data_IF_345312827352
#
_entry.id   IF_345312827352
#
_cell.length_a   1.000
_cell.length_b   1.000
_cell.length_c   1.000
_cell.angle_alpha   90.00
_cell.angle_beta   90.00
_cell.angle_gamma   90.00
#
_symmetry.space_group_name_H-M   'P 1'
#
loop_
_entity.id
_entity.type
_entity.pdbx_description
1 polymer ?
#
# COMPACT_ATOMS: atom_id res chain seq x y z
N UNK A 1 -25.51 -15.74 -25.12
CA UNK A 1 -24.42 -15.29 -24.40
C UNK A 1 -24.48 -14.26 -22.80
N UNK A 2 -25.37 -12.85 -23.17
CA UNK A 2 -25.69 -12.88 -21.91
C UNK A 2 -27.16 -12.99 -22.10
N UNK A 3 -27.57 -12.70 -20.72
CA UNK A 3 -29.12 -13.26 -20.58
C UNK A 3 -29.82 -11.71 -19.91
N UNK A 4 -29.43 -11.11 -19.00
CA UNK A 4 -29.83 -10.12 -18.63
C UNK A 4 -28.61 -8.67 -18.68
N UNK A 5 -28.71 -7.93 -19.48
CA UNK A 5 -28.02 -6.45 -19.61
C UNK A 5 -28.09 -6.00 -18.09
N UNK A 6 -29.13 -5.80 -17.41
CA UNK A 6 -29.46 -4.71 -16.00
C UNK A 6 -28.40 -5.53 -14.74
N UNK A 7 -28.46 -7.05 -15.24
CA UNK A 7 -27.85 -8.06 -13.58
C UNK A 7 -26.02 -7.50 -14.34
N UNK A 8 -26.14 -7.49 -15.96
CA UNK A 8 -24.58 -7.75 -16.02
C UNK A 8 -24.38 -5.84 -15.75
N UNK A 9 -24.95 -5.20 -16.04
CA UNK A 9 -24.47 -3.78 -15.34
C UNK A 9 -23.93 -3.63 -13.92
N UNK A 10 -25.48 -4.38 -12.66
CA UNK A 10 -24.70 -3.84 -11.55
C UNK A 10 -23.38 -5.09 -11.18
N UNK A 11 -23.24 -6.07 -11.69
CA UNK A 11 -22.38 -6.55 -11.34
C UNK A 11 -20.80 -6.35 -12.01
N UNK A 12 -20.77 -5.82 -13.08
CA UNK A 12 -19.50 -4.76 -13.63
C UNK A 12 -19.51 -3.55 -12.33
N UNK A 13 -20.98 -2.55 -11.98
CA UNK A 13 -20.20 -1.94 -11.33
C UNK A 13 -19.73 -1.76 -9.68
N UNK A 14 -20.82 -3.17 -9.19
CA UNK A 14 -20.30 -3.36 -8.13
C UNK A 14 -18.94 -4.28 -8.00
N UNK A 15 -18.46 -4.55 -8.73
CA UNK A 15 -17.07 -5.38 -8.51
C UNK A 15 -16.29 -4.10 -9.35
N UNK A 16 -16.05 -3.06 -9.47
CA UNK A 16 -15.35 -1.82 -10.19
C UNK A 16 -15.34 -0.81 -8.79
N UNK A 17 -16.20 -1.02 -8.19
CA UNK A 17 -16.48 -0.21 -6.76
C UNK A 17 -15.95 -0.89 -5.74
N UNK A 18 -15.85 -2.27 -5.71
CA UNK A 18 -14.81 -3.45 -4.54
C UNK A 18 -13.42 -3.51 -5.04
N UNK A 19 -13.35 -3.40 -6.15
CA UNK A 19 -12.02 -2.64 -6.70
C UNK A 19 -11.26 -1.46 -5.99
N UNK A 20 -11.92 -0.04 -6.17
CA UNK A 20 -11.51 0.97 -5.95
C UNK A 20 -11.78 0.90 -4.30
N UNK A 21 -12.87 0.44 -3.60
CA UNK A 21 -12.44 0.27 -1.94
C UNK A 21 -11.22 -0.92 -1.35
N UNK A 22 -11.12 -1.94 -2.14
CA UNK A 22 -9.88 -2.42 -1.57
C UNK A 22 -8.13 -2.16 -2.05
N UNK A 23 -8.66 -1.06 -2.76
CA UNK A 23 -7.08 0.14 -3.68
C UNK A 23 -6.78 0.48 -1.71
N UNK A 24 -5.81 0.30 -1.48
CA UNK A 24 -4.96 0.87 -0.48
C UNK A 24 -5.06 2.17 -0.57
N UNK A 25 -5.79 2.90 -0.12
CA UNK A 25 -6.24 4.39 0.12
C UNK A 25 -5.47 4.51 1.59
N UNK A 26 -4.22 5.33 1.60
CA UNK A 26 -3.32 5.72 2.52
C UNK A 26 -4.28 6.47 3.84
N UNK A 27 -4.89 5.56 4.29
CA UNK A 27 -5.78 6.26 5.51
C UNK A 27 -6.05 5.02 6.49
N UNK A 28 -4.34 5.26 7.20
CA UNK A 28 -4.59 5.04 8.72
C UNK A 28 -4.39 3.37 9.40
N UNK A 29 -3.69 2.39 8.31
CA UNK A 29 -3.57 0.81 9.00
C UNK A 29 -1.98 1.28 8.83
N UNK A 30 -1.36 0.87 10.27
CA UNK A 30 -0.01 0.46 10.63
C UNK A 30 0.37 -0.72 10.16
N UNK A 31 1.46 -1.11 8.98
CA UNK A 31 1.55 -2.57 8.10
C UNK A 31 2.16 -3.38 9.26
N UNK A 32 1.90 -4.77 9.35
CA UNK A 32 1.50 -5.40 10.53
C UNK A 32 0.53 -5.88 11.50
N UNK A 33 -0.97 -5.34 11.16
CA UNK A 33 -2.20 -5.30 11.80
C UNK A 33 -3.01 -6.29 11.11
N UNK A 34 -2.76 -7.14 10.40
CA UNK A 34 -3.85 -8.20 9.60
C UNK A 34 -3.60 -9.37 10.31
N UNK A 35 -4.69 -9.85 10.85
CA UNK A 35 -4.95 -10.60 11.62
C UNK A 35 -5.77 -12.07 10.43
N UNK A 36 -6.54 -11.90 9.62
CA UNK A 36 -6.80 -12.83 8.68
C UNK A 36 -7.26 -11.70 7.58
N UNK A 37 -7.14 -12.50 6.24
CA UNK A 37 -7.33 -11.78 4.74
C UNK A 37 -8.43 -13.06 3.95
N UNK A 38 -9.44 -12.74 3.51
CA UNK A 38 -9.78 -13.09 2.02
C UNK A 38 -9.78 -12.91 0.80
N UNK A 39 -9.49 -13.58 -0.19
CA UNK A 39 -9.10 -13.31 -1.31
C UNK A 39 -8.20 -12.00 -1.57
N UNK A 40 -7.12 -11.64 -0.93
CA UNK A 40 -6.13 -10.28 -0.62
C UNK A 40 -6.93 -8.95 0.20
N UNK A 41 -7.84 -9.22 1.05
CA UNK A 41 -9.18 -8.14 0.87
C UNK A 41 -9.01 -8.69 3.06
N UNK A 42 -8.41 -7.37 3.88
CA UNK A 42 -7.86 -8.54 5.62
C UNK A 42 -9.80 -7.63 5.87
N UNK A 43 -10.48 -9.08 6.77
CA UNK A 43 -11.52 -8.75 7.57
C UNK A 43 -11.27 -8.80 8.43
N UNK A 44 -10.34 -8.54 9.60
CA UNK A 44 -10.02 -8.54 10.69
C UNK A 44 -8.58 -7.43 10.85
N UNK A 45 -8.33 -6.91 11.46
CA UNK A 45 -7.42 -6.35 12.28
C UNK A 45 -6.99 -6.35 13.98
N UNK A 46 -5.64 -5.45 14.64
CA UNK A 46 -5.88 -5.70 15.97
C UNK A 46 -6.66 -4.83 16.80
N UNK A 47 -6.97 -3.39 16.01
CA UNK A 47 -8.78 -3.02 16.52
C UNK A 47 -9.96 -3.50 16.14
N UNK A 48 -9.92 -4.41 15.71
CA UNK A 48 -11.43 -4.92 15.48
C UNK A 48 -11.71 -5.16 14.00
N UNK A 49 -12.78 -5.43 13.80
CA UNK A 49 -13.21 -5.73 12.26
C UNK A 49 -13.00 -4.71 11.50
N UNK A 50 -12.06 -5.12 10.05
CA UNK A 50 -12.44 -4.44 9.12
C UNK A 50 -13.23 -3.92 8.36
N UNK A 51 -14.19 -3.05 8.67
CA UNK A 51 -15.16 -2.87 8.40
C UNK A 51 -15.05 -2.19 6.74
N UNK A 52 -14.33 -1.62 6.13
CA UNK A 52 -13.64 -1.48 5.08
C UNK A 52 -13.78 -2.42 4.53
N UNK A 53 -12.68 -3.42 4.47
CA UNK A 53 -12.72 -5.27 4.05
C UNK A 53 -13.82 -5.65 3.74
N UNK A 54 -14.68 -6.24 5.08
CA UNK A 54 -16.09 -6.60 5.33
C UNK A 54 -17.16 -5.86 3.99
N UNK A 55 -17.41 -4.72 3.95
CA UNK A 55 -18.06 -4.20 2.82
C UNK A 55 -17.71 -4.67 1.29
N UNK A 56 -16.13 -4.18 1.04
CA UNK A 56 -15.52 -4.71 0.10
C UNK A 56 -15.97 -6.56 -0.33
N UNK A 57 -15.39 -6.96 0.68
CA UNK A 57 -16.03 -8.62 0.39
C UNK A 57 -17.75 -9.07 -0.16
N UNK A 58 -18.30 -8.35 0.43
CA UNK A 58 -19.74 -8.20 0.26
C UNK A 58 -20.32 -7.46 -1.00
N UNK A 59 -19.71 -6.63 -1.15
CA UNK A 59 -19.33 -6.38 -2.78
C UNK A 59 -19.26 -7.21 -3.96
N UNK A 60 -18.04 -7.70 -3.68
CA UNK A 60 -17.48 -9.06 -4.64
C UNK A 60 -18.64 -9.70 -4.52
N UNK A 61 -18.72 -10.27 -3.53
CA UNK A 61 -19.64 -11.43 -3.13
C UNK A 61 -21.17 -11.56 -4.23
N UNK A 62 -21.74 -10.11 -4.26
CA UNK A 62 -23.00 -9.13 -4.51
C UNK A 62 -22.88 -9.60 -5.94
N UNK A 63 -21.38 -8.79 -6.03
CA UNK A 63 -21.24 -8.80 -7.91
C UNK A 63 -20.68 -10.27 -8.48
N UNK A 64 -20.60 -10.92 -8.50
CA UNK A 64 -20.30 -12.52 -8.49
C UNK A 64 -21.78 -12.88 -8.67
N UNK A 65 -22.29 -12.87 -7.62
CA UNK A 65 -23.72 -13.54 -7.53
C UNK A 65 -24.79 -12.68 -9.00
N UNK A 66 -24.54 -11.56 -9.05
CA UNK A 66 -25.23 -11.25 -10.45
C UNK A 66 -24.74 -10.73 -11.54
N UNK A 67 -23.34 -11.69 -11.51
CA UNK A 67 -23.03 -11.78 -12.73
C UNK A 67 -23.23 -13.10 -13.15
N UNK A 68 -23.17 -14.21 -12.24
CA UNK A 68 -24.10 -15.65 -12.43
C UNK A 68 -25.40 -15.76 -12.98
N UNK A 69 -26.19 -15.01 -12.17
CA UNK A 69 -27.64 -14.25 -13.13
C UNK A 69 -27.90 -13.75 -14.52
N UNK A 70 -27.03 -13.26 -14.55
CA UNK A 70 -26.38 -12.48 -15.88
C UNK A 70 -26.30 -12.82 -17.37
N UNK A 71 -25.67 -14.40 -17.04
CA UNK A 71 -25.46 -15.05 -18.25
C UNK A 71 -25.77 -16.01 -18.19
N UNK A 72 -25.85 -17.14 -19.23
CA UNK A 72 -26.69 -17.93 -19.98
C UNK A 72 -25.84 -19.34 -20.26
N UNK A 73 -24.59 -19.02 -20.03
CA UNK A 73 -23.56 -20.14 -20.31
C UNK A 73 -22.22 -19.65 -20.23
N UNK A 74 -21.29 -20.23 -19.94
CA UNK A 74 -20.02 -19.84 -19.28
C UNK A 74 -19.50 -19.19 -17.58
N UNK A 75 -20.99 -19.24 -16.64
CA UNK A 75 -21.17 -18.53 -15.50
C UNK A 75 -19.47 -18.66 -14.81
N UNK A 76 -19.44 -20.08 -14.86
CA UNK A 76 -18.08 -20.44 -14.07
C UNK A 76 -17.19 -20.08 -14.47
N UNK A 77 -16.71 -19.65 -15.69
CA UNK A 77 -15.08 -19.44 -16.50
C UNK A 77 -15.15 -17.85 -15.98
N UNK A 78 -16.41 -17.18 -16.68
CA UNK A 78 -16.47 -15.84 -15.90
C UNK A 78 -16.31 -15.31 -14.42
N UNK A 79 -17.12 -16.47 -13.63
CA UNK A 79 -16.45 -15.99 -12.05
C UNK A 79 -15.01 -15.93 -11.91
N UNK A 80 -14.41 -17.00 -11.91
CA UNK A 80 -12.98 -17.69 -11.90
C UNK A 80 -11.92 -16.37 -12.66
N UNK A 81 -12.32 -16.22 -13.96
CA UNK A 81 -11.57 -14.88 -14.67
C UNK A 81 -11.95 -13.59 -13.51
N UNK A 82 -13.14 -13.35 -12.68
CA UNK A 82 -13.06 -12.03 -12.10
C UNK A 82 -12.38 -12.54 -10.32
N UNK A 83 -12.16 -13.75 -10.24
CA UNK A 83 -11.56 -13.97 -9.27
C UNK A 83 -10.41 -13.91 -9.39
N UNK A 84 -9.31 -14.60 -10.49
CA UNK A 84 -8.49 -14.11 -11.19
C UNK A 84 -7.95 -12.58 -10.40
N UNK A 85 -8.88 -11.77 -11.22
CA UNK A 85 -8.77 -10.40 -11.97
C UNK A 85 -8.43 -9.59 -10.16
N UNK A 86 -9.34 -9.86 -9.13
CA UNK A 86 -8.94 -9.11 -8.54
C UNK A 86 -8.24 -9.76 -7.49
N UNK A 87 -7.14 -11.03 -7.62
CA UNK A 87 -5.88 -11.33 -6.72
C UNK A 87 -5.22 -10.80 -7.83
N UNK A 88 -4.80 -10.24 -9.21
CA UNK A 88 -3.81 -9.84 -9.88
C UNK A 88 -3.85 -8.47 -10.12
N UNK A 89 -4.87 -7.62 -10.25
CA UNK A 89 -5.11 -6.37 -10.57
C UNK A 89 -4.53 -5.69 -9.03
N UNK A 90 -4.08 -5.55 -7.56
CA UNK A 90 -3.77 -4.77 -6.79
C UNK A 90 -2.20 -4.95 -6.86
N UNK A 91 -1.56 -6.21 -7.31
CA UNK A 91 -0.29 -6.69 -7.15
C UNK A 91 0.74 -5.77 -6.96
N UNK A 92 0.80 -4.69 -7.61
CA UNK A 92 1.69 -3.31 -8.64
C UNK A 92 2.52 -2.22 -7.20
N UNK A 93 1.47 -2.56 -5.86
CA UNK A 93 1.51 -0.74 -5.64
C UNK A 93 1.85 -1.17 -3.87
N UNK A 94 2.79 -0.57 -3.55
CA UNK A 94 3.11 -0.71 -1.62
C UNK A 94 3.15 0.67 -1.36
N UNK A 95 2.70 1.30 -0.58
CA UNK A 95 2.47 1.77 0.39
C UNK A 95 2.97 2.15 1.68
N UNK A 96 4.34 3.32 1.74
CA UNK A 96 5.17 2.93 2.96
C UNK A 96 4.89 4.52 3.92
N UNK A 97 4.79 4.38 5.13
CA UNK A 97 4.71 5.46 5.61
C UNK A 97 5.67 5.31 6.68
N UNK A 98 6.73 6.39 6.75
CA UNK A 98 7.24 6.64 7.73
C UNK A 98 7.16 7.60 8.72
N UNK A 99 7.47 7.95 10.76
CA UNK A 99 7.27 8.82 11.21
C UNK A 99 8.65 9.07 11.63
N UNK A 100 9.48 10.86 10.89
CA UNK A 100 10.94 10.86 11.18
C UNK A 100 10.45 12.58 12.24
N UNK A 101 11.14 12.01 13.47
CA UNK A 101 11.25 12.98 14.75
C UNK A 101 12.61 13.89 14.39
N UNK A 102 12.68 14.90 13.87
CA UNK A 102 13.46 15.84 14.04
C UNK A 102 13.73 16.79 14.92
N UNK A 103 14.99 17.71 15.67
CA UNK A 103 14.92 18.57 16.17
C UNK A 103 16.30 19.08 15.62
N UNK A 104 16.42 20.71 15.50
CA UNK A 104 16.81 21.33 15.23
C UNK A 104 17.67 21.75 16.55
N UNK A 105 18.87 21.95 16.18
CA UNK A 105 19.75 22.53 17.60
C UNK A 105 20.64 23.93 17.27
N UNK A 106 20.83 24.07 15.82
CA UNK A 106 21.03 25.64 15.60
C UNK A 106 19.95 26.64 16.33
N UNK A 107 20.71 27.47 16.39
CA UNK A 107 20.03 28.88 15.93
C UNK A 107 18.56 29.29 14.76
N UNK A 108 19.65 29.19 13.61
CA UNK A 108 19.49 28.84 12.30
C UNK A 108 18.45 28.17 11.21
N UNK A 109 17.85 28.72 10.80
CA UNK A 109 16.99 27.43 9.59
C UNK A 109 17.94 26.73 8.98
N UNK A 110 17.67 25.78 9.08
CA UNK A 110 18.44 24.11 8.63
C UNK A 110 17.75 23.88 7.26
N UNK A 111 18.24 23.04 6.18
CA UNK A 111 17.63 22.86 5.04
C UNK A 111 18.40 21.15 4.57
N UNK A 112 17.44 20.24 4.40
CA UNK A 112 18.54 18.83 4.27
C UNK A 112 17.76 17.83 3.47
N UNK A 113 18.24 16.75 2.54
CA UNK A 113 17.54 15.80 2.28
C UNK A 113 17.95 14.74 3.09
N UNK A 114 16.64 13.59 3.31
CA UNK A 114 16.83 12.67 3.97
C UNK A 114 17.49 11.37 3.07
N UNK A 115 17.86 10.80 3.17
CA UNK A 115 18.01 8.82 2.36
C UNK A 115 17.86 8.16 3.46
N UNK A 116 17.11 7.02 2.36
CA UNK A 116 17.65 5.30 3.08
C UNK A 116 18.14 4.54 3.21
N UNK A 117 18.38 3.70 3.44
CA UNK A 117 19.75 2.99 3.09
C UNK A 117 19.62 1.74 3.65
N UNK A 118 19.64 0.42 3.04
CA UNK A 118 20.18 -0.75 3.37
C UNK A 118 21.44 -0.93 4.03
N UNK A 119 21.76 -1.68 5.39
CA UNK A 119 22.81 -1.39 6.78
C UNK A 119 23.08 -3.04 6.39
N UNK A 120 22.28 -3.97 6.16
CA UNK A 120 22.39 -5.49 6.19
C UNK A 120 21.51 -6.14 4.94
N UNK A 121 22.72 -6.50 3.70
CA UNK A 121 21.96 -6.71 2.47
C UNK A 121 22.32 -8.58 3.14
N UNK A 122 21.06 -8.71 3.62
CA UNK A 122 20.81 -10.63 3.61
C UNK A 122 20.30 -11.05 2.36
N UNK A 123 21.23 -11.99 2.00
CA UNK A 123 21.10 -12.37 0.10
C UNK A 123 19.41 -12.86 0.15
N UNK A 124 18.40 -13.28 0.95
CA UNK A 124 17.57 -13.41 1.07
C UNK A 124 16.14 -12.10 1.06
N UNK A 125 16.43 -10.85 1.35
CA UNK A 125 15.80 -9.66 1.98
C UNK A 125 16.29 -8.65 1.02
N UNK A 126 15.00 -7.90 0.43
CA UNK A 126 15.80 -7.86 -0.98
C UNK A 126 15.92 -5.86 -0.31
N UNK A 127 16.40 -5.18 -1.35
CA UNK A 127 16.80 -3.95 -0.98
C UNK A 127 15.13 -2.72 -0.55
N UNK A 128 14.37 -2.97 0.88
CA UNK A 128 13.14 -2.74 1.58
C UNK A 128 13.26 -1.16 1.91
N UNK A 129 15.00 -0.66 2.23
CA UNK A 129 14.98 0.60 2.54
C UNK A 129 15.04 1.49 1.89
N UNK A 130 15.85 1.32 0.76
CA UNK A 130 16.46 2.11 -0.56
C UNK A 130 14.90 2.35 -1.40
N UNK A 131 14.26 1.48 -1.45
CA UNK A 131 13.05 1.64 -2.09
C UNK A 131 11.87 3.23 -1.63
N UNK A 132 12.12 3.27 -0.68
CA UNK A 132 11.79 4.74 -0.05
C UNK A 132 12.12 5.49 -0.98
N UNK A 133 13.12 5.72 -0.97
CA UNK A 133 13.96 7.11 -1.80
C UNK A 133 13.18 7.09 -3.10
N UNK A 134 12.48 6.27 -3.81
CA UNK A 134 11.62 6.28 -5.20
C UNK A 134 10.73 6.97 -5.00
N UNK A 135 10.26 7.60 -3.80
CA UNK A 135 8.89 8.12 -3.37
C UNK A 135 9.21 9.26 -3.40
N UNK A 136 10.51 10.03 -3.44
CA UNK A 136 10.81 11.47 -4.26
C UNK A 136 12.18 11.88 -3.01
N UNK A 137 12.89 12.94 -3.27
CA UNK A 137 13.46 13.87 -2.49
C UNK A 137 13.08 14.35 -1.54
N UNK A 138 13.13 13.90 -0.09
CA UNK A 138 12.96 13.81 0.96
C UNK A 138 13.72 15.04 1.27
N UNK A 139 13.58 16.29 0.44
CA UNK A 139 13.88 17.82 1.40
C UNK A 139 13.25 18.16 2.66
N UNK A 140 13.58 18.50 4.18
CA UNK A 140 12.77 18.72 5.20
C UNK A 140 13.72 20.29 5.50
N UNK A 141 12.81 20.99 6.13
CA UNK A 141 13.27 22.45 6.54
C UNK A 141 12.87 22.72 8.05
N UNK A 142 13.89 22.70 8.91
CA UNK A 142 13.53 22.96 9.90
C UNK A 142 14.00 24.53 10.35
N UNK A 143 13.03 25.62 11.36
CA UNK A 143 13.56 26.56 11.84
C UNK A 143 14.23 26.39 12.92
N UNK A 144 15.18 27.32 13.32
CA UNK A 144 16.02 27.36 14.68
C UNK A 144 15.35 26.84 16.08
N UNK A 145 15.80 25.78 16.71
CA UNK A 145 15.67 25.31 17.62
C UNK A 145 14.33 24.41 17.43
N UNK A 146 13.84 24.41 15.84
CA UNK A 146 12.51 23.83 15.87
C UNK A 146 12.51 22.41 16.54
N UNK A 147 11.67 21.75 17.07
CA UNK A 147 11.30 19.97 17.03
C UNK A 147 10.08 19.79 15.50
N UNK A 148 10.10 19.09 14.93
CA UNK A 148 9.29 18.67 13.63
C UNK A 148 9.29 17.29 13.66
N UNK A 149 7.81 16.72 13.68
CA UNK A 149 7.64 15.15 12.89
C UNK A 149 7.68 15.46 11.50
N UNK A 150 8.18 14.54 10.93
CA UNK A 150 8.34 14.48 9.25
C UNK A 150 7.50 13.07 9.03
N UNK A 151 6.48 13.60 8.04
CA UNK A 151 5.46 12.16 7.53
C UNK A 151 6.25 12.21 6.50
N UNK A 152 6.84 10.58 5.88
CA UNK A 152 7.31 10.36 4.66
C UNK A 152 5.90 9.53 4.18
N UNK A 153 5.49 9.26 3.10
CA UNK A 153 4.59 8.98 2.58
C UNK A 153 4.76 8.78 1.17
N UNK A 154 4.97 7.72 0.41
CA UNK A 154 5.51 7.08 -0.64
C UNK A 154 4.25 5.81 -1.13
N UNK A 155 4.02 6.06 -1.94
CA UNK A 155 3.59 5.18 -3.07
C UNK A 155 4.93 4.54 -4.66
N UNK A 156 5.41 2.88 -4.18
CA UNK A 156 6.09 2.33 -4.80
C UNK A 156 5.55 1.03 -5.73
N UNK A 157 5.90 1.48 -6.63
CA UNK A 157 5.76 0.48 -8.06
C UNK A 157 6.56 -1.07 -8.09
N UNK A 158 6.03 -1.81 -7.25
CA UNK A 158 6.51 -3.15 -7.08
C UNK A 158 6.60 -4.52 -8.09
N UNK A 159 5.68 -4.00 -9.38
CA UNK A 159 5.58 -5.04 -10.09
C UNK A 159 6.01 -5.69 -11.13
N UNK A 160 7.39 -4.46 -11.51
CA UNK A 160 8.45 -5.39 -11.96
C UNK A 160 9.76 -6.29 -11.00
N UNK A 161 9.13 -6.31 -9.72
CA UNK A 161 10.51 -7.04 -8.90
C UNK A 161 10.48 -8.88 -8.14
N UNK A 162 11.31 -9.41 -8.58
CA UNK A 162 11.72 -10.67 -8.51
C UNK A 162 10.90 -11.32 -7.01
N UNK A 163 11.51 -10.40 -5.82
CA UNK A 163 10.70 -10.08 -4.43
C UNK A 163 9.26 -10.18 -4.36
N UNK A 164 8.66 -10.35 -3.60
CA UNK A 164 7.27 -10.02 -3.45
C UNK A 164 7.31 -9.43 -2.12
N UNK A 165 7.26 -8.19 -1.73
CA UNK A 165 7.02 -7.81 -0.53
C UNK A 165 5.54 -7.31 -0.46
N UNK A 166 5.21 -8.51 0.11
CA UNK A 166 4.12 -8.47 0.28
C UNK A 166 3.28 -7.98 1.79
N UNK A 167 4.14 -7.81 2.88
CA UNK A 167 4.38 -6.72 4.13
C UNK A 167 5.51 -6.89 4.96
N UNK A 168 6.04 -5.82 5.55
CA UNK A 168 6.98 -5.68 6.38
C UNK A 168 6.83 -4.32 7.55
N UNK A 169 7.13 -4.10 8.63
CA UNK A 169 8.03 -3.82 9.44
C UNK A 169 9.11 -3.69 9.99
N UNK A 170 9.88 -2.45 9.64
CA UNK A 170 11.06 -2.25 10.36
C UNK A 170 11.28 -1.04 11.00
N UNK A 171 12.01 -1.50 12.43
CA UNK A 171 12.79 -0.96 13.44
C UNK A 171 13.69 -0.49 13.29
N UNK A 172 14.45 0.42 13.67
CA UNK A 172 15.85 1.09 13.50
C UNK A 172 15.91 1.24 12.15
N UNK A 173 15.54 2.20 11.26
CA UNK A 173 15.47 2.35 9.82
C UNK A 173 17.14 3.32 9.50
N UNK A 174 17.69 2.99 8.74
CA UNK A 174 19.19 3.33 8.63
C UNK A 174 18.55 4.76 7.34
N UNK A 175 19.09 5.84 8.03
CA UNK A 175 19.12 7.24 7.80
C UNK A 175 20.76 7.84 7.28
N UNK A 176 20.70 8.72 5.94
CA UNK A 176 21.23 9.33 5.85
C UNK A 176 21.02 10.77 5.31
N UNK A 177 21.64 11.58 5.78
CA UNK A 177 21.33 13.77 5.93
C UNK A 177 22.10 13.91 4.89
N UNK A 178 21.90 13.80 3.98
CA UNK A 178 22.46 15.33 3.15
C UNK A 178 22.40 16.60 2.80
N UNK A 179 23.57 17.41 2.83
CA UNK A 179 23.35 18.94 2.70
C UNK A 179 24.44 19.39 2.48
N UNK A 180 24.44 19.67 0.77
CA UNK A 180 25.54 20.33 0.15
C UNK A 180 26.00 19.24 -0.06
N UNK A 181 27.55 19.14 -0.19
CA UNK A 181 28.80 18.28 -0.14
C UNK A 181 28.86 17.40 1.22
N UNK A 182 27.70 17.67 1.93
CA UNK A 182 28.21 17.19 3.79
C UNK A 182 26.91 15.55 3.43
N UNK A 183 27.56 15.13 4.18
CA UNK A 183 26.62 13.47 4.41
C UNK A 183 26.70 13.27 5.73
N UNK A 184 26.08 12.51 6.23
CA UNK A 184 26.19 12.22 8.05
C UNK A 184 24.77 11.10 7.76
N UNK A 185 25.49 9.89 8.10
CA UNK A 185 25.18 8.36 8.16
C UNK A 185 24.27 8.88 9.76
N UNK A 186 22.98 8.10 9.98
CA UNK A 186 22.59 8.05 12.01
C UNK A 186 22.62 6.53 11.92
#
# INVERSE_FOLDING_TARGET
MIKNKRFLGIAILLFSLSIMISFPFPHEYPMGQELTSALNIPITTINGINYVGVTALAMLAGSLFFLVKSLEKFHMRLVLLAIVATVFLPIGLVSARCELPFKNHSSDQVTFNVEFYDKYRFEDEGEMLTLLNEGGPFEVTLQGKERKTVKVEAEIDVSGRASFVSSGGAWGVNLQIKSGNKLRKL
#
